data_IF_341395572020
#
_entry.id   IF_341395572020
#
_cell.length_a   1.000
_cell.length_b   1.000
_cell.length_c   1.000
_cell.angle_alpha   90.00
_cell.angle_beta   90.00
_cell.angle_gamma   90.00
#
_symmetry.space_group_name_H-M   'P 1'
#
loop_
_entity.id
_entity.type
_entity.pdbx_description
1 polymer ?
#
# COMPACT_ATOMS: atom_id res chain seq x y z
N UNK A 1 -14.25 11.56 -2.47
CA UNK A 1 -13.86 11.84 -0.91
C UNK A 1 -13.52 10.45 -0.36
N UNK A 2 -11.81 10.46 -0.07
CA UNK A 2 -11.20 9.44 0.31
C UNK A 2 -11.91 8.85 1.61
N UNK A 3 -12.77 8.21 2.04
CA UNK A 3 -12.76 7.35 3.19
C UNK A 3 -12.39 6.36 3.39
N UNK A 4 -11.58 6.13 4.64
CA UNK A 4 -10.56 4.56 4.69
C UNK A 4 -11.21 3.98 5.67
N UNK A 5 -12.37 4.40 6.27
CA UNK A 5 -13.35 3.72 7.47
C UNK A 5 -14.64 2.72 6.55
N UNK A 6 -14.72 3.12 5.52
CA UNK A 6 -15.57 2.45 4.95
C UNK A 6 -15.00 1.02 3.98
N UNK A 7 -13.44 0.73 4.51
CA UNK A 7 -12.54 -0.43 4.60
C UNK A 7 -13.34 -1.32 5.76
N UNK A 8 -13.98 -0.93 6.60
CA UNK A 8 -14.35 -1.38 7.84
C UNK A 8 -13.26 -2.18 8.84
N UNK A 9 -11.81 -1.50 8.88
CA UNK A 9 -10.91 -1.88 9.77
C UNK A 9 -10.92 -1.64 10.90
N UNK A 10 -10.75 -2.60 12.01
CA UNK A 10 -10.57 -1.67 13.38
C UNK A 10 -10.63 -0.17 13.38
N UNK A 11 -11.07 0.68 14.39
CA UNK A 11 -10.61 1.84 15.26
C UNK A 11 -9.91 2.18 14.71
N UNK A 12 -8.64 1.60 15.73
CA UNK A 12 -7.26 1.87 15.87
C UNK A 12 -6.76 2.63 15.08
N UNK A 13 -6.64 0.98 13.74
CA UNK A 13 -5.37 1.45 13.04
C UNK A 13 -6.27 2.39 11.76
N UNK A 14 -7.91 2.72 11.66
CA UNK A 14 -8.09 3.38 10.85
C UNK A 14 -8.31 4.87 11.32
N UNK A 15 -7.90 4.91 12.55
CA UNK A 15 -7.63 6.23 13.05
C UNK A 15 -6.03 6.92 12.55
N UNK A 16 -4.89 5.61 12.69
CA UNK A 16 -4.29 5.96 12.32
C UNK A 16 -3.91 6.28 10.96
N UNK A 17 -4.39 5.13 10.30
CA UNK A 17 -4.68 5.47 8.49
C UNK A 17 -5.12 6.72 8.02
N UNK A 18 -6.28 7.39 8.58
CA UNK A 18 -6.97 8.66 8.37
C UNK A 18 -5.98 9.59 8.39
N UNK A 19 -5.39 9.36 10.25
CA UNK A 19 -4.40 10.99 10.05
C UNK A 19 -3.27 11.03 9.10
N UNK A 20 -2.59 10.03 8.68
CA UNK A 20 -1.69 9.89 8.07
C UNK A 20 -2.27 10.45 6.45
N UNK A 21 -3.74 10.30 6.07
CA UNK A 21 -4.01 10.75 4.97
C UNK A 21 -4.20 12.60 4.56
N UNK A 22 -4.33 12.77 6.03
CA UNK A 22 -4.30 14.49 6.08
C UNK A 22 -3.15 14.93 6.13
N UNK A 23 -2.26 13.90 6.60
CA UNK A 23 -0.64 14.48 6.43
C UNK A 23 0.00 14.54 5.13
N UNK A 24 -0.27 13.27 4.36
CA UNK A 24 -0.12 13.12 2.78
C UNK A 24 -0.91 14.30 1.97
N UNK A 25 -1.92 14.90 2.35
CA UNK A 25 -2.33 16.01 1.69
C UNK A 25 -1.69 17.34 2.21
N UNK A 26 -1.07 17.33 3.48
CA UNK A 26 -0.17 18.68 3.47
C UNK A 26 0.98 18.58 3.14
N UNK A 27 1.82 17.90 2.81
CA UNK A 27 2.34 17.26 2.45
C UNK A 27 2.62 17.90 0.59
N UNK A 28 1.66 17.18 0.43
CA UNK A 28 1.28 17.64 -0.66
C UNK A 28 1.46 18.96 -1.63
N UNK A 29 0.92 19.51 -0.46
CA UNK A 29 0.16 21.31 -0.85
C UNK A 29 1.35 21.95 -0.65
N UNK A 30 2.59 21.49 0.34
CA UNK A 30 3.95 22.57 0.54
C UNK A 30 5.06 21.55 0.04
N UNK A 31 4.56 20.72 -1.38
CA UNK A 31 5.89 20.81 -2.00
C UNK A 31 7.00 19.06 -1.11
N UNK A 32 6.38 19.00 -0.07
CA UNK A 32 7.22 17.31 0.35
C UNK A 32 6.67 16.33 -0.45
N UNK A 33 7.50 16.31 -1.50
CA UNK A 33 6.70 15.10 -2.40
C UNK A 33 7.57 13.53 -2.29
N UNK A 34 8.37 13.58 -1.63
CA UNK A 34 9.04 12.21 -1.04
C UNK A 34 8.63 11.24 -0.34
N UNK A 35 8.03 12.78 1.11
CA UNK A 35 7.71 12.31 2.61
C UNK A 35 6.19 11.70 2.50
N UNK A 36 5.32 12.39 0.88
CA UNK A 36 3.96 12.26 0.48
C UNK A 36 4.07 10.64 0.14
N UNK A 37 5.36 10.67 -0.48
CA UNK A 37 4.54 8.98 -1.24
C UNK A 37 5.37 7.77 -0.25
N UNK A 38 6.55 8.31 0.85
CA UNK A 38 6.89 7.18 1.62
C UNK A 38 5.12 6.96 2.45
N UNK A 39 4.82 8.07 3.09
CA UNK A 39 3.43 7.77 3.82
C UNK A 39 2.85 7.24 2.58
N UNK A 40 2.44 7.74 1.37
CA UNK A 40 1.41 6.74 0.68
C UNK A 40 1.87 5.62 1.09
N UNK A 41 2.77 4.83 0.65
CA UNK A 41 3.11 3.47 0.45
C UNK A 41 2.96 2.99 1.80
N UNK A 42 2.94 3.71 3.09
CA UNK A 42 2.90 3.16 4.71
C UNK A 42 1.10 3.02 4.62
N UNK A 43 0.40 3.54 4.32
CA UNK A 43 -1.07 3.58 4.17
C UNK A 43 -1.46 2.67 3.08
N UNK A 44 -1.20 2.27 2.21
CA UNK A 44 -1.23 1.36 1.21
C UNK A 44 -0.98 -0.29 2.36
N UNK A 45 0.32 -0.26 2.75
CA UNK A 45 0.72 -1.56 3.26
C UNK A 45 -0.09 -1.49 4.91
N UNK A 46 -0.67 -0.59 5.03
CA UNK A 46 -1.51 -0.65 6.50
C UNK A 46 -2.92 -1.03 6.29
N UNK A 47 -3.30 -0.98 5.17
CA UNK A 47 -5.06 -0.92 4.56
C UNK A 47 -4.51 -2.81 4.31
N UNK A 48 -3.68 -3.08 3.44
CA UNK A 48 -3.88 -3.99 2.65
C UNK A 48 -3.67 -5.17 3.90
N UNK A 49 -2.10 -4.82 4.83
CA UNK A 49 -2.22 -5.72 6.22
C UNK A 49 -3.23 -6.44 7.16
N UNK A 50 -4.23 -5.10 7.20
CA UNK A 50 -5.66 -5.07 7.97
C UNK A 50 -6.71 -5.81 6.65
N UNK A 51 -6.41 -5.69 5.45
CA UNK A 51 -7.31 -6.80 4.64
C UNK A 51 -7.04 -8.49 5.14
N UNK A 52 -5.32 -8.34 5.18
CA UNK A 52 -5.09 -10.03 5.69
C UNK A 52 -5.56 -10.53 6.58
N UNK A 53 -5.29 -9.51 7.63
CA UNK A 53 -5.74 -10.00 9.36
C UNK A 53 -7.21 -10.25 9.14
N UNK A 54 -7.98 -8.92 8.13
CA UNK A 54 -9.79 -9.99 8.51
C UNK A 54 -10.07 -11.27 7.47
N UNK A 55 -9.36 -11.21 6.60
CA UNK A 55 -9.47 -12.15 5.88
C UNK A 55 -8.38 -13.35 5.43
N UNK A 56 -7.89 -13.66 6.81
CA UNK A 56 -6.34 -14.39 7.16
C UNK A 56 -6.06 -15.72 6.05
N UNK A 57 -7.24 -16.56 6.17
CA UNK A 57 -7.11 -17.88 5.04
C UNK A 57 -7.11 -17.49 3.56
N UNK A 58 -7.85 -16.75 3.29
CA UNK A 58 -7.76 -16.15 1.58
C UNK A 58 -6.17 -15.72 1.42
N UNK A 59 -5.63 -14.82 2.31
CA UNK A 59 -4.59 -14.44 1.69
C UNK A 59 -3.46 -15.65 2.12
N UNK A 60 -3.33 -16.36 3.52
CA UNK A 60 -2.69 -17.74 3.54
C UNK A 60 -2.64 -18.34 2.37
N UNK A 61 -3.69 -18.57 2.09
CA UNK A 61 -3.69 -19.77 0.54
C UNK A 61 -3.27 -19.01 -0.72
N UNK A 62 -3.27 -18.10 -1.00
CA UNK A 62 -3.08 -17.23 -2.09
C UNK A 62 -1.99 -18.19 -2.73
N UNK A 63 -1.38 -17.97 -4.28
CA UNK A 63 -0.13 -18.33 -4.50
C UNK A 63 0.48 -17.18 -4.43
N UNK A 64 0.47 -16.55 -4.37
CA UNK A 64 1.43 -15.01 -3.84
C UNK A 64 1.75 -15.14 -2.44
N UNK A 65 1.13 -15.84 -1.69
CA UNK A 65 1.48 -15.97 0.01
C UNK A 65 3.17 -16.32 0.03
N UNK A 66 4.08 -15.69 0.47
CA UNK A 66 5.41 -15.83 0.62
C UNK A 66 5.75 -16.92 1.16
N UNK A 67 6.63 -17.71 1.30
CA UNK A 67 6.60 -19.12 1.86
C UNK A 67 8.30 -18.80 2.74
N UNK A 68 8.16 -19.47 3.94
CA UNK A 68 9.68 -19.82 5.05
C UNK A 68 10.28 -20.81 3.93
N UNK A 69 11.91 -19.85 3.86
CA UNK A 69 12.86 -20.84 3.16
C UNK A 69 13.07 -22.36 3.51
N UNK A 70 13.14 -22.88 1.99
CA UNK A 70 13.10 -24.61 2.28
C UNK A 70 11.61 -25.19 2.66
N UNK A 71 10.55 -24.74 3.03
CA UNK A 71 8.87 -24.76 3.70
C UNK A 71 8.16 -24.54 2.55
N UNK A 72 7.02 -25.44 3.14
CA UNK A 72 5.34 -24.97 2.86
C UNK A 72 4.59 -23.80 3.82
N UNK A 73 5.53 -23.54 4.80
CA UNK A 73 5.09 -22.39 5.86
C UNK A 73 4.90 -21.70 5.16
N UNK A 74 3.28 -20.69 5.24
CA UNK A 74 3.62 -19.17 4.81
C UNK A 74 3.53 -18.38 5.81
N UNK A 75 4.85 -17.45 5.26
CA UNK A 75 5.26 -16.32 6.03
C UNK A 75 4.29 -15.82 7.20
N UNK A 76 4.75 -14.87 8.46
CA UNK A 76 3.46 -14.22 8.96
C UNK A 76 3.61 -12.98 8.53
N UNK A 77 1.88 -12.76 8.76
CA UNK A 77 1.89 -11.27 7.83
C UNK A 77 2.51 -9.86 8.59
N UNK A 78 3.25 -10.04 9.42
CA UNK A 78 4.57 -8.98 9.39
C UNK A 78 5.91 -9.51 8.62
N UNK A 79 6.23 -10.40 8.16
CA UNK A 79 7.00 -10.61 7.51
C UNK A 79 6.81 -10.68 5.74
N UNK A 80 5.62 -10.18 5.53
CA UNK A 80 5.04 -9.93 4.25
C UNK A 80 5.60 -8.61 3.56
N UNK A 81 6.31 -8.64 2.55
CA UNK A 81 6.14 -7.20 1.68
C UNK A 81 4.82 -7.03 1.18
N UNK A 82 5.27 -5.51 0.69
CA UNK A 82 4.18 -4.91 0.23
C UNK A 82 3.91 -5.45 -0.79
N UNK A 83 4.78 -5.84 -1.93
CA UNK A 83 4.97 -6.45 -2.78
C UNK A 83 3.87 -7.71 -2.96
N UNK A 84 4.31 -8.51 -1.71
CA UNK A 84 3.31 -9.83 -1.62
C UNK A 84 1.60 -9.37 -1.37
N UNK A 85 1.71 -8.33 -0.56
CA UNK A 85 0.34 -8.30 -0.31
C UNK A 85 -0.48 -7.33 -1.89
N UNK A 86 0.43 -6.84 -2.50
CA UNK A 86 -0.10 -6.34 -3.50
C UNK A 86 -0.88 -7.77 -4.21
N UNK A 87 0.01 -8.46 -4.75
CA UNK A 87 0.07 -9.64 -5.24
C UNK A 87 -1.20 -10.51 -5.13
N UNK A 88 -0.90 -10.75 -3.82
CA UNK A 88 -1.79 -11.38 -2.87
C UNK A 88 -3.59 -10.73 -3.29
N UNK A 89 -3.70 -9.44 -2.48
CA UNK A 89 -4.89 -8.71 -3.02
C UNK A 89 -5.36 -8.76 -4.00
N UNK A 90 -4.39 -8.64 -5.27
CA UNK A 90 -4.54 -8.90 -6.97
C UNK A 90 -5.57 -10.20 -7.02
N UNK A 91 -5.04 -11.08 -7.01
CA UNK A 91 -5.10 -12.74 -6.42
C UNK A 91 -6.51 -12.76 -5.88
N UNK A 92 -7.10 -12.47 -5.05
CA UNK A 92 -8.38 -12.58 -4.23
C UNK A 92 -9.57 -11.58 -5.11
N UNK A 93 -9.26 -10.72 -6.32
CA UNK A 93 -10.33 -9.79 -6.42
C UNK A 93 -10.60 -8.69 -5.80
N UNK A 94 -9.63 -8.06 -4.52
CA UNK A 94 -9.66 -7.54 -3.72
C UNK A 94 -9.23 -5.98 -4.52
N UNK A 95 -8.43 -6.05 -5.16
CA UNK A 95 -8.04 -5.21 -6.05
C UNK A 95 -7.58 -5.31 -7.31
N UNK A 96 -8.37 -4.62 -8.60
CA UNK A 96 -8.14 -4.66 -9.81
C UNK A 96 -6.68 -5.05 -10.99
N UNK A 97 -6.33 -5.13 -11.80
CA UNK A 97 -5.44 -4.98 -12.63
C UNK A 97 -4.58 -3.82 -12.79
N UNK A 98 -5.70 -2.33 -12.62
CA UNK A 98 -4.86 -1.62 -13.11
C UNK A 98 -4.11 -0.46 -11.32
N UNK A 99 -5.32 -1.18 -10.35
CA UNK A 99 -4.45 -0.62 -8.94
C UNK A 99 -3.19 -1.76 -8.78
N UNK A 100 -3.12 -2.79 -8.86
CA UNK A 100 -2.00 -3.69 -8.39
C UNK A 100 -1.15 -3.32 -9.79
N UNK A 101 -1.27 -2.73 -10.98
CA UNK A 101 0.23 -2.15 -11.35
C UNK A 101 0.70 -0.83 -11.14
N UNK A 102 -0.21 -0.35 -10.74
CA UNK A 102 0.32 1.25 -10.69
C UNK A 102 0.89 1.40 -8.78
N UNK A 103 -0.01 0.28 -7.94
CA UNK A 103 0.88 0.17 -6.53
C UNK A 103 1.97 -0.38 -6.57
N UNK A 104 2.36 -1.35 -7.44
CA UNK A 104 3.87 -1.83 -7.59
C UNK A 104 4.81 -0.28 -7.87
N UNK A 105 4.45 0.70 -8.78
CA UNK A 105 4.95 1.67 -9.07
C UNK A 105 5.27 2.69 -7.72
N UNK A 106 4.45 2.87 -7.02
CA UNK A 106 4.23 3.60 -6.01
C UNK A 106 5.17 2.92 -4.90
N UNK A 107 5.01 1.27 -5.20
CA UNK A 107 5.99 0.61 -4.05
C UNK A 107 7.81 1.04 -4.41
N UNK A 108 8.30 1.19 -6.15
CA UNK A 108 9.53 1.12 -6.43
C UNK A 108 9.75 2.83 -5.63
N UNK A 109 8.98 3.92 -5.62
CA UNK A 109 8.99 4.92 -4.81
C UNK A 109 9.42 5.50 -4.05
N UNK A 110 8.25 4.59 -2.73
CA UNK A 110 8.80 4.33 -1.48
C UNK A 110 9.69 4.16 -1.65
N UNK A 111 10.30 2.97 -1.81
CA UNK A 111 11.77 2.75 -1.19
C UNK A 111 13.20 3.27 -1.39
N UNK A 112 12.91 4.95 -2.04
CA UNK A 112 13.45 6.30 -1.84
C UNK A 112 13.59 6.23 -0.60
N UNK A 113 13.37 5.77 0.66
CA UNK A 113 13.10 6.24 1.77
C UNK A 113 14.97 5.65 2.01
N UNK A 114 15.27 5.09 1.04
CA UNK A 114 16.21 4.21 1.24
C UNK A 114 17.33 5.18 0.43
N UNK A 115 18.26 6.20 0.94
CA UNK A 115 19.07 7.54 -0.16
C UNK A 115 19.52 6.73 -1.30
N UNK A 116 20.82 5.66 -1.18
CA UNK A 116 20.91 5.31 -1.90
C UNK A 116 20.16 4.43 -3.47
N UNK A 117 19.23 3.69 -2.92
CA UNK A 117 18.07 3.36 -3.87
C UNK A 117 18.19 4.63 -4.68
N UNK A 118 17.56 5.75 -4.27
CA UNK A 118 17.68 7.00 -5.00
C UNK A 118 18.43 7.76 -5.95
N UNK A 119 19.68 7.63 -4.94
CA UNK A 119 20.89 7.75 -5.70
C UNK A 119 20.88 6.75 -7.05
N UNK A 120 21.02 5.13 -7.33
CA UNK A 120 21.07 4.29 -8.10
C UNK A 120 20.07 4.93 -9.29
N UNK A 121 19.10 5.02 -8.96
CA UNK A 121 17.96 5.65 -10.03
C UNK A 121 18.06 6.83 -10.48
N UNK A 122 18.83 7.89 -10.32
CA UNK A 122 18.82 9.27 -10.59
C UNK A 122 17.56 10.13 -10.66
N UNK A 123 17.12 9.84 -9.98
CA UNK A 123 15.47 10.05 -10.42
C UNK A 123 14.98 10.89 -8.97
N UNK A 124 14.68 12.37 -8.86
CA UNK A 124 14.04 13.03 -7.82
C UNK A 124 12.21 13.01 -8.11
N UNK A 125 11.60 12.17 -7.29
CA UNK A 125 10.04 12.86 -7.40
C UNK A 125 9.72 13.79 -6.76
N UNK A 126 8.63 14.79 -8.24
CA UNK A 126 8.48 15.78 -7.61
C UNK A 126 7.07 16.17 -7.31
N UNK A 127 6.02 16.91 -7.52
CA UNK A 127 4.97 16.84 -6.71
C UNK A 127 3.80 16.63 -7.80
N UNK A 128 4.27 16.18 -9.13
CA UNK A 128 3.32 15.28 -10.04
C UNK A 128 3.51 13.89 -9.88
N UNK A 129 4.85 13.32 -9.41
CA UNK A 129 5.05 12.30 -8.96
C UNK A 129 4.04 11.94 -7.59
N UNK A 130 4.22 12.54 -6.69
CA UNK A 130 3.31 12.40 -5.50
C UNK A 130 1.64 12.44 -5.77
N UNK A 131 1.39 13.47 -6.40
CA UNK A 131 0.11 13.43 -7.18
C UNK A 131 -0.45 12.33 -7.71
N UNK A 132 0.43 11.96 -7.93
CA UNK A 132 -0.09 10.43 -8.99
C UNK A 132 -0.12 9.36 -8.04
N UNK A 133 1.04 9.27 -7.48
CA UNK A 133 1.08 8.25 -6.42
C UNK A 133 -0.42 8.23 -5.31
N UNK A 134 -0.68 9.44 -4.83
CA UNK A 134 -1.98 9.84 -3.97
C UNK A 134 -3.00 9.37 -4.79
N UNK A 135 -3.60 9.49 -6.17
CA UNK A 135 -4.54 8.76 -6.98
C UNK A 135 -4.23 7.82 -6.98
N UNK A 136 -3.54 6.49 -6.97
CA UNK A 136 -3.32 5.03 -6.89
C UNK A 136 -3.87 4.86 -5.50
N UNK A 137 -3.53 5.69 -4.67
CA UNK A 137 -4.31 5.60 -2.97
C UNK A 137 -5.91 5.15 -2.80
N UNK A 138 -6.18 6.41 -3.82
CA UNK A 138 -7.52 6.30 -3.45
C UNK A 138 -7.89 5.99 -4.50
N UNK A 139 -7.28 5.09 -5.72
CA UNK A 139 -8.20 3.92 -6.80
C UNK A 139 -8.15 3.11 -5.26
N UNK A 140 -7.14 2.32 -4.58
CA UNK A 140 -6.99 1.44 -4.55
C UNK A 140 -8.07 1.48 -3.12
N UNK A 141 -8.56 1.73 -2.23
CA UNK A 141 -9.09 2.23 -0.92
C UNK A 141 -10.70 2.48 -1.71
N UNK A 142 -11.02 2.83 -2.89
CA UNK A 142 -12.32 3.03 -3.85
C UNK A 142 -12.52 1.19 -3.68
N UNK A 143 -11.30 0.85 -4.21
CA UNK A 143 -11.78 -0.60 -5.00
C UNK A 143 -11.65 -1.73 -3.85
N UNK A 144 -10.74 -1.42 -2.34
CA UNK A 144 -11.39 -2.21 -1.51
C UNK A 144 -12.51 -1.92 -0.86
N UNK A 145 -13.15 -0.64 -0.72
CA UNK A 145 -14.60 -0.86 -0.10
C UNK A 145 -15.49 -1.16 -0.70
N UNK A 146 -15.52 -1.34 -2.23
CA UNK A 146 -16.15 -2.05 -2.94
C UNK A 146 -16.30 -3.76 -2.64
N UNK A 147 -15.25 -4.51 -2.24
CA UNK A 147 -14.78 -5.73 -1.95
C UNK A 147 -15.65 -5.91 -1.09
N UNK A 148 -15.87 -4.87 0.24
CA UNK A 148 -15.96 -5.34 1.39
C UNK A 148 -17.84 -5.39 1.57
#
# INVERSE_FOLDING_TARGET
DISVEKIGLESSITEILSNRIVEITRNISIGNSLSSIILIGSVMEGILLGMAQKHPDKFNKSKSAPMNKNSTIVKKFNEWTLSDFINSAYELDIIKEDVKKFSHVVREYRNYIHPYQQLCSQFNPDKHTASICFQVLKAMIVQISEYS
#
